data_IF_554395085319
#
_entry.id   IF_554395085319
#
_cell.length_a   1.000
_cell.length_b   1.000
_cell.length_c   1.000
_cell.angle_alpha   90.00
_cell.angle_beta   90.00
_cell.angle_gamma   90.00
#
_symmetry.space_group_name_H-M   'P 1'
#
loop_
_entity.id
_entity.type
_entity.pdbx_description
1 polymer ?
#
# COMPACT_ATOMS: atom_id res chain seq x y z
N UNK A 1 11.47 -46.17 -1.61
CA UNK A 1 11.00 -45.34 -0.11
C UNK A 1 11.43 -43.63 0.37
N UNK A 2 12.24 -43.21 -0.84
CA UNK A 2 12.85 -41.53 -0.46
C UNK A 2 11.98 -40.79 -0.93
N UNK A 3 10.73 -40.94 -1.82
CA UNK A 3 9.84 -39.79 -2.40
C UNK A 3 9.01 -39.01 -1.39
N UNK A 4 8.64 -39.24 0.16
CA UNK A 4 8.26 -38.76 0.92
C UNK A 4 9.14 -37.56 1.42
N UNK A 5 10.43 -38.15 1.46
CA UNK A 5 11.60 -37.39 2.56
C UNK A 5 12.09 -35.93 1.41
N UNK A 6 11.86 -36.55 -0.01
CA UNK A 6 11.97 -35.61 -1.13
C UNK A 6 11.15 -34.07 -1.39
N UNK A 7 9.82 -34.85 -1.04
CA UNK A 7 8.27 -33.82 -1.34
C UNK A 7 8.92 -33.08 0.14
N UNK A 8 8.39 -33.17 1.24
CA UNK A 8 9.20 -32.57 2.58
C UNK A 8 10.37 -31.58 2.28
N UNK A 9 11.65 -32.21 1.67
CA UNK A 9 12.66 -31.21 1.57
C UNK A 9 11.88 -30.56 0.58
N UNK A 10 11.58 -30.39 -0.33
CA UNK A 10 11.11 -29.20 -1.36
C UNK A 10 10.08 -28.24 -0.47
N UNK A 11 8.88 -28.63 0.63
CA UNK A 11 8.63 -27.96 0.79
C UNK A 11 9.31 -27.23 2.22
N UNK A 12 10.38 -27.60 2.75
CA UNK A 12 11.44 -26.88 3.92
C UNK A 12 12.09 -25.95 3.13
N UNK A 13 12.35 -25.72 1.24
CA UNK A 13 12.78 -24.73 0.73
C UNK A 13 11.86 -23.38 0.52
N UNK A 14 10.83 -23.59 0.47
CA UNK A 14 9.73 -22.34 0.85
C UNK A 14 8.45 -22.17 2.17
N UNK A 15 8.70 -22.40 2.78
CA UNK A 15 8.25 -22.23 4.10
C UNK A 15 7.35 -20.88 4.19
N UNK A 16 5.56 -21.19 3.74
CA UNK A 16 4.65 -20.35 4.11
C UNK A 16 4.33 -19.97 5.72
N UNK A 17 5.22 -20.41 6.49
CA UNK A 17 4.65 -20.92 7.83
C UNK A 17 5.01 -19.44 8.30
N UNK A 18 3.56 -19.18 9.25
CA UNK A 18 3.51 -17.73 9.93
C UNK A 18 3.44 -18.06 11.42
N UNK A 19 3.75 -17.26 12.37
CA UNK A 19 3.27 -17.39 13.70
C UNK A 19 1.74 -16.73 13.92
N UNK A 20 1.23 -18.25 14.27
CA UNK A 20 -0.62 -17.38 14.30
C UNK A 20 -0.78 -18.41 15.83
N UNK A 21 -2.13 -17.99 16.53
CA UNK A 21 -2.75 -18.38 17.53
C UNK A 21 -3.58 -19.72 17.21
N UNK A 22 -4.45 -19.49 15.91
CA UNK A 22 -5.06 -20.23 14.85
C UNK A 22 -5.00 -21.37 14.56
N UNK A 23 -5.11 -22.63 15.13
CA UNK A 23 -4.30 -23.68 14.64
C UNK A 23 -4.42 -24.48 13.38
N UNK A 24 -5.78 -23.70 12.78
CA UNK A 24 -6.15 -24.43 11.38
C UNK A 24 -5.41 -23.58 10.21
N UNK A 25 -4.88 -22.45 10.37
CA UNK A 25 -3.82 -21.49 9.47
C UNK A 25 -2.82 -22.80 9.47
N UNK A 26 -1.94 -23.08 9.78
CA UNK A 26 -1.13 -23.94 9.98
C UNK A 26 -1.31 -24.98 9.17
N UNK A 27 -2.39 -25.93 8.76
CA UNK A 27 -2.57 -27.22 8.25
C UNK A 27 -2.74 -26.02 6.59
N UNK A 28 -3.50 -25.13 6.57
CA UNK A 28 -3.54 -24.09 5.15
C UNK A 28 -2.61 -23.59 4.58
N UNK A 29 -1.39 -23.23 5.00
CA UNK A 29 -0.74 -22.89 4.48
C UNK A 29 0.49 -24.08 4.44
N UNK A 30 0.35 -24.53 4.98
CA UNK A 30 1.18 -26.22 4.27
C UNK A 30 0.63 -26.93 3.25
N UNK A 31 -0.77 -26.71 3.47
CA UNK A 31 -1.64 -27.58 1.88
C UNK A 31 -1.15 -26.54 0.29
N UNK A 32 -1.37 -24.65 1.23
CA UNK A 32 -0.66 -24.28 -0.12
C UNK A 32 0.40 -24.80 -0.49
N UNK A 33 1.22 -24.52 0.01
CA UNK A 33 3.03 -24.65 0.24
C UNK A 33 3.73 -26.03 -1.11
N UNK A 34 2.43 -27.33 -0.28
CA UNK A 34 2.58 -28.10 -1.26
C UNK A 34 1.42 -28.16 -2.48
N UNK A 35 0.38 -27.27 -2.84
CA UNK A 35 0.36 -27.33 -3.93
C UNK A 35 0.89 -26.22 -4.84
N UNK A 36 1.42 -25.34 -4.06
CA UNK A 36 2.60 -24.72 -5.61
C UNK A 36 3.69 -25.56 -5.45
N UNK A 37 4.15 -26.15 -5.09
CA UNK A 37 5.20 -27.10 -5.60
C UNK A 37 4.70 -28.23 -6.58
N UNK A 38 3.87 -28.88 -6.65
CA UNK A 38 3.54 -29.81 -7.13
C UNK A 38 2.46 -29.29 -8.77
N UNK A 39 2.15 -27.99 -8.84
CA UNK A 39 1.66 -27.23 -9.65
C UNK A 39 3.31 -26.79 -10.83
N UNK A 40 4.35 -26.46 -9.85
CA UNK A 40 5.23 -26.42 -10.71
C UNK A 40 6.15 -27.82 -11.15
N UNK A 41 6.17 -28.61 -10.51
CA UNK A 41 6.81 -30.05 -11.08
C UNK A 41 5.61 -30.39 -12.48
N UNK A 42 4.12 -30.34 -12.42
CA UNK A 42 3.21 -30.39 -13.02
C UNK A 42 3.28 -29.67 -14.56
N UNK A 43 3.40 -28.16 -14.38
CA UNK A 43 4.17 -27.14 -15.17
C UNK A 43 5.58 -27.57 -15.92
N UNK A 44 6.50 -28.26 -15.06
CA UNK A 44 7.23 -28.41 -16.01
C UNK A 44 7.73 -29.87 -16.76
N UNK A 45 6.43 -30.55 -16.48
CA UNK A 45 6.27 -32.20 -16.64
C UNK A 45 6.14 -31.71 -18.57
N UNK A 46 4.77 -31.04 -18.47
CA UNK A 46 3.99 -30.32 -19.44
C UNK A 46 5.11 -29.39 -20.64
N UNK A 47 6.02 -28.81 -19.88
CA UNK A 47 6.95 -27.90 -20.99
C UNK A 47 8.07 -28.74 -21.41
N UNK A 48 8.82 -29.63 -20.75
CA UNK A 48 9.26 -31.11 -20.85
C UNK A 48 9.13 -31.35 -22.29
N UNK A 49 7.39 -32.07 -21.96
CA UNK A 49 6.80 -32.82 -23.30
C UNK A 49 6.80 -31.78 -24.46
N UNK A 50 6.77 -30.85 -24.58
CA UNK A 50 6.52 -29.51 -25.28
C UNK A 50 8.01 -28.79 -25.74
N UNK A 51 9.02 -29.69 -25.61
CA UNK A 51 10.61 -29.39 -25.74
C UNK A 51 10.95 -28.02 -25.05
N UNK A 52 10.07 -27.60 -23.97
CA UNK A 52 10.12 -26.18 -23.54
C UNK A 52 11.39 -25.75 -22.18
N UNK A 53 11.77 -25.09 -22.04
CA UNK A 53 12.79 -25.36 -20.96
C UNK A 53 12.07 -25.26 -19.49
N UNK A 54 13.05 -25.74 -18.47
CA UNK A 54 12.07 -26.03 -17.57
C UNK A 54 12.62 -24.49 -16.66
N UNK A 55 11.25 -24.44 -15.83
CA UNK A 55 11.31 -23.08 -15.18
C UNK A 55 11.66 -23.82 -13.51
N UNK A 56 12.14 -22.75 -12.68
CA UNK A 56 12.38 -22.56 -11.49
C UNK A 56 11.34 -22.84 -10.24
N UNK A 57 11.16 -22.93 -9.56
CA UNK A 57 10.04 -23.22 -8.61
C UNK A 57 9.92 -21.99 -8.25
N UNK A 58 10.41 -21.38 -7.82
CA UNK A 58 10.22 -19.42 -7.10
C UNK A 58 9.76 -18.81 -8.25
N UNK A 59 10.08 -18.96 -9.78
CA UNK A 59 9.75 -18.04 -10.84
C UNK A 59 8.12 -18.35 -10.72
N UNK A 60 7.77 -19.75 -10.92
CA UNK A 60 6.31 -20.08 -10.95
C UNK A 60 5.74 -19.63 -9.92
N UNK A 61 6.01 -19.38 -8.25
CA UNK A 61 4.87 -19.19 -7.24
C UNK A 61 5.28 -17.80 -7.39
N UNK A 62 6.29 -16.93 -8.07
CA UNK A 62 5.97 -15.71 -8.34
C UNK A 62 4.96 -14.95 -9.52
N UNK A 63 4.87 -16.02 -10.75
CA UNK A 63 3.96 -15.59 -11.54
C UNK A 63 2.61 -16.25 -11.09
N UNK A 64 2.61 -17.08 -10.39
CA UNK A 64 1.72 -17.23 -9.74
C UNK A 64 0.79 -16.39 -8.54
N UNK A 65 1.53 -15.60 -8.25
CA UNK A 65 0.98 -14.64 -7.28
C UNK A 65 1.02 -13.37 -8.26
N UNK A 66 1.55 -13.20 -9.00
CA UNK A 66 0.89 -11.70 -9.91
C UNK A 66 -0.09 -12.49 -10.41
N UNK A 67 -0.60 -13.24 -10.73
CA UNK A 67 -1.84 -13.79 -11.85
C UNK A 67 -3.27 -13.81 -10.76
N UNK A 68 -2.74 -14.01 -9.25
CA UNK A 68 -4.07 -14.13 -8.31
C UNK A 68 -3.91 -12.39 -7.97
N UNK A 69 -3.16 -12.42 -7.60
CA UNK A 69 -2.69 -10.38 -7.26
C UNK A 69 -3.40 -9.51 -8.53
N UNK A 70 -2.73 -9.44 -9.81
CA UNK A 70 -3.44 -9.01 -10.90
C UNK A 70 -5.31 -8.62 -11.33
N UNK A 71 -5.85 -10.34 -10.99
CA UNK A 71 -6.79 -10.17 -10.48
C UNK A 71 -7.96 -9.97 -9.03
N UNK A 72 -7.30 -9.62 -8.35
CA UNK A 72 -7.72 -8.70 -6.96
C UNK A 72 -7.05 -7.38 -7.03
N UNK A 73 -6.45 -6.70 -7.87
CA UNK A 73 -6.21 -5.53 -7.99
C UNK A 73 -6.89 -4.98 -9.22
N UNK A 74 -7.87 -5.54 -9.43
CA UNK A 74 -8.75 -5.30 -10.42
C UNK A 74 -10.36 -4.89 -9.34
N UNK A 75 -10.34 -5.03 -8.48
CA UNK A 75 -11.01 -4.57 -6.97
C UNK A 75 -10.31 -3.87 -5.88
N UNK A 76 -10.25 -2.54 -5.47
CA UNK A 76 -10.37 -2.04 -4.37
C UNK A 76 -9.07 -1.81 -3.37
N UNK A 77 -8.06 -1.72 -3.08
CA UNK A 77 -7.59 -0.99 -2.61
C UNK A 77 -5.74 -1.08 -2.17
N UNK A 78 -5.32 -1.12 -3.25
CA UNK A 78 -3.98 -0.39 -3.56
C UNK A 78 -3.90 0.92 -4.56
N UNK A 79 -4.66 0.72 -5.82
CA UNK A 79 -5.06 1.40 -6.01
C UNK A 79 -5.63 3.05 -5.77
N UNK A 80 -6.31 2.56 -4.76
CA UNK A 80 -6.90 4.16 -3.75
C UNK A 80 -5.70 4.88 -3.24
N UNK A 81 -4.75 4.40 -2.27
CA UNK A 81 -3.45 4.86 -1.98
C UNK A 81 -2.46 5.61 -2.76
N UNK A 82 -1.99 4.83 -3.92
CA UNK A 82 -1.55 5.30 -5.17
C UNK A 82 -2.18 6.54 -6.38
N UNK A 83 -3.64 6.13 -6.22
CA UNK A 83 -4.53 7.35 -7.31
C UNK A 83 -4.68 8.34 -5.94
N UNK A 84 -4.72 8.08 -4.99
CA UNK A 84 -5.14 9.19 -3.74
C UNK A 84 -3.79 10.39 -3.63
N UNK A 85 -2.34 9.55 -3.88
CA UNK A 85 -1.39 10.47 -3.62
C UNK A 85 -1.34 11.29 -5.53
N UNK A 86 -1.86 10.67 -6.65
CA UNK A 86 -1.81 11.11 -7.69
C UNK A 86 -2.66 11.84 -7.86
N UNK A 87 -4.03 11.87 -7.29
CA UNK A 87 -5.05 12.71 -7.53
C UNK A 87 -4.34 13.68 -7.17
N UNK A 88 -3.91 13.96 -5.96
CA UNK A 88 -3.80 15.52 -5.03
C UNK A 88 -2.80 16.15 -6.14
N UNK A 89 -1.92 15.75 -7.00
CA UNK A 89 -0.35 16.68 -7.22
C UNK A 89 -1.65 16.50 -9.30
N UNK A 90 -2.14 15.36 -9.83
CA UNK A 90 -2.27 15.41 -11.56
C UNK A 90 -4.05 15.98 -11.19
N UNK A 91 -4.59 16.14 -10.35
CA UNK A 91 -5.95 16.97 -10.77
C UNK A 91 -5.56 18.46 -10.38
N UNK A 92 -6.91 19.10 -10.56
CA UNK A 92 -7.27 20.66 -10.78
C UNK A 92 -7.50 21.00 -9.71
N UNK A 93 -6.88 21.32 -8.54
CA UNK A 93 -7.70 21.57 -6.88
C UNK A 93 -8.11 23.32 -6.99
N UNK A 94 -9.09 23.27 -6.74
CA UNK A 94 -9.67 25.06 -6.76
C UNK A 94 -9.99 25.56 -4.78
N UNK A 95 -9.26 26.26 -4.97
CA UNK A 95 -8.84 27.00 -3.49
C UNK A 95 -10.32 27.64 -2.71
N UNK A 96 -11.41 27.15 -1.78
CA UNK A 96 -12.48 27.62 -1.32
C UNK A 96 -11.96 28.07 0.01
N UNK A 97 -13.20 28.90 0.54
CA UNK A 97 -13.34 29.12 1.82
C UNK A 97 -13.55 28.07 2.92
N UNK A 98 -12.98 27.78 4.25
CA UNK A 98 -13.55 26.50 4.90
C UNK A 98 -15.55 27.00 5.21
N UNK A 99 -16.42 26.13 4.77
CA UNK A 99 -17.70 25.94 5.22
C UNK A 99 -17.70 26.24 6.58
N UNK A 100 -19.10 27.12 7.44
CA UNK A 100 -19.09 27.36 8.15
C UNK A 100 -19.86 26.29 8.78
N UNK A 101 -19.43 26.21 10.42
CA UNK A 101 -19.89 24.76 11.06
C UNK A 101 -21.50 24.81 11.61
N UNK A 102 -22.32 24.28 11.48
CA UNK A 102 -23.47 23.90 12.19
C UNK A 102 -23.68 24.45 13.69
N UNK A 103 -24.10 25.81 13.24
CA UNK A 103 -23.99 26.55 14.60
C UNK A 103 -23.47 27.83 14.35
N UNK A 104 -23.02 28.37 12.97
CA UNK A 104 -22.51 30.09 12.46
C UNK A 104 -21.01 30.32 12.85
N UNK A 105 -20.40 29.70 12.92
CA UNK A 105 -18.92 29.68 13.58
C UNK A 105 -18.03 29.81 12.20
N UNK A 106 -17.32 31.01 12.19
CA UNK A 106 -16.12 30.77 10.80
C UNK A 106 -15.52 29.20 11.26
N UNK A 107 -15.76 28.07 10.47
CA UNK A 107 -14.41 27.42 10.39
C UNK A 107 -13.49 27.05 10.14
N UNK A 108 -11.89 27.18 11.15
CA UNK A 108 -10.64 27.26 10.75
C UNK A 108 -10.10 25.93 10.68
N UNK A 109 -9.21 25.58 9.69
CA UNK A 109 -8.73 24.68 9.15
C UNK A 109 -7.17 24.39 9.64
N UNK A 110 -6.34 23.53 10.31
CA UNK A 110 -5.00 23.47 10.54
C UNK A 110 -4.24 23.68 9.32
N UNK A 111 -3.38 24.08 9.03
CA UNK A 111 -2.83 23.62 7.64
C UNK A 111 -1.98 22.54 7.77
N UNK A 112 -1.77 21.40 7.10
CA UNK A 112 -1.45 20.35 6.84
C UNK A 112 -0.10 20.49 6.83
N UNK A 113 0.09 21.32 6.04
CA UNK A 113 1.50 21.12 5.30
C UNK A 113 2.45 21.92 6.82
N UNK A 114 2.23 22.92 7.24
CA UNK A 114 2.54 23.56 8.29
C UNK A 114 3.11 22.59 9.53
N UNK A 115 1.63 21.91 9.62
CA UNK A 115 2.36 20.69 10.99
C UNK A 115 3.14 19.57 10.54
N UNK A 116 2.99 19.45 9.31
CA UNK A 116 3.96 17.93 9.21
C UNK A 116 5.50 18.34 9.08
N UNK A 117 5.55 19.94 8.25
CA UNK A 117 6.94 20.41 8.55
C UNK A 117 7.38 20.62 9.80
N UNK A 118 6.34 21.33 11.02
CA UNK A 118 7.04 21.25 12.24
C UNK A 118 6.98 19.97 12.91
N UNK A 119 6.07 18.66 13.01
CA UNK A 119 6.25 17.86 12.74
C UNK A 119 7.90 16.95 12.60
N UNK A 120 7.89 17.14 11.36
CA UNK A 120 9.74 16.40 10.62
C UNK A 120 11.16 17.27 11.28
N UNK A 121 10.69 18.80 11.93
CA UNK A 121 11.79 19.41 12.40
C UNK A 121 12.50 18.93 13.46
N UNK A 122 11.92 18.00 14.00
CA UNK A 122 12.33 17.36 15.72
C UNK A 122 12.12 18.84 16.58
N UNK A 123 11.11 19.40 16.28
CA UNK A 123 10.84 20.85 17.16
C UNK A 123 10.07 20.31 18.44
N UNK A 124 9.94 21.07 19.57
CA UNK A 124 9.50 20.98 20.83
C UNK A 124 7.99 21.15 20.70
N UNK A 125 7.14 20.65 22.08
CA UNK A 125 5.96 21.35 21.38
C UNK A 125 5.24 22.09 20.85
N UNK A 126 5.75 23.21 21.89
CA UNK A 126 5.98 24.71 22.16
C UNK A 126 5.84 25.68 20.73
N UNK A 127 7.34 25.28 20.09
CA UNK A 127 7.63 25.39 18.75
C UNK A 127 6.61 24.95 17.59
N UNK A 128 6.54 23.84 17.66
CA UNK A 128 5.33 23.18 17.27
C UNK A 128 4.44 24.16 17.05
N UNK A 129 3.42 24.39 18.07
CA UNK A 129 2.63 25.37 18.49
C UNK A 129 2.63 26.10 17.54
N UNK A 130 3.55 27.78 17.76
CA UNK A 130 4.08 28.98 17.04
C UNK A 130 3.59 28.39 15.83
N UNK A 131 4.55 27.40 15.26
CA UNK A 131 4.63 27.36 13.39
C UNK A 131 3.49 26.68 13.00
N UNK A 132 2.58 26.52 13.51
CA UNK A 132 0.81 25.97 13.30
C UNK A 132 -0.01 26.79 12.70
N UNK A 133 -0.01 27.39 11.50
CA UNK A 133 -0.87 28.54 10.63
C UNK A 133 -2.30 27.73 10.54
N UNK A 134 -3.19 28.49 10.88
CA UNK A 134 -4.75 28.49 10.90
C UNK A 134 -5.25 28.71 9.46
N UNK A 135 -5.56 28.48 8.82
CA UNK A 135 -6.79 28.44 7.35
C UNK A 135 -7.83 28.92 7.12
N UNK A 136 -8.44 29.90 6.39
CA UNK A 136 -9.42 30.31 6.29
C UNK A 136 -10.06 29.17 5.01
N UNK A 137 -8.71 29.06 4.08
CA UNK A 137 -9.27 28.13 2.90
C UNK A 137 -8.66 26.49 2.84
N UNK A 138 -9.62 25.59 2.64
CA UNK A 138 -9.63 24.42 2.57
C UNK A 138 -9.73 23.81 0.87
N UNK A 139 -8.99 22.65 0.37
CA UNK A 139 -9.22 22.27 -0.70
C UNK A 139 -10.68 21.28 -0.66
N UNK A 140 -11.56 21.27 -1.18
CA UNK A 140 -12.70 20.44 -1.11
C UNK A 140 -12.45 18.92 -1.53
N UNK A 141 -11.47 18.75 -2.45
CA UNK A 141 -11.27 17.27 -3.11
C UNK A 141 -10.68 16.59 -1.98
N UNK A 142 -9.69 17.17 -1.22
CA UNK A 142 -8.65 16.76 -0.60
C UNK A 142 -8.94 16.86 0.45
N UNK A 143 -10.52 17.33 0.64
CA UNK A 143 -11.02 17.96 2.56
C UNK A 143 -9.44 18.15 3.24
N UNK A 144 -8.87 18.82 3.04
CA UNK A 144 -7.75 19.80 3.79
C UNK A 144 -7.72 21.16 3.92
N UNK A 145 -6.96 21.37 5.04
CA UNK A 145 -7.24 23.22 5.48
C UNK A 145 -5.70 23.40 4.84
N UNK A 146 -5.59 24.06 4.09
CA UNK A 146 -4.13 24.85 3.55
C UNK A 146 -4.25 26.15 3.15
N UNK A 147 -3.05 26.92 4.16
CA UNK A 147 -2.53 28.31 3.94
C UNK A 147 -2.47 28.16 2.13
N UNK A 148 -2.13 30.04 1.83
CA UNK A 148 -2.46 30.39 0.72
C UNK A 148 -0.75 29.33 0.05
N UNK A 149 0.36 30.30 0.94
CA UNK A 149 1.93 29.72 0.44
C UNK A 149 1.63 28.23 0.56
N UNK A 150 0.63 27.42 0.75
CA UNK A 150 0.88 26.28 1.03
C UNK A 150 -0.24 25.14 0.01
N UNK A 151 -0.74 25.67 -0.20
CA UNK A 151 -2.20 25.35 -1.17
C UNK A 151 -0.78 24.48 -2.50
N UNK A 152 0.02 25.73 -3.27
CA UNK A 152 0.17 25.14 -4.72
C UNK A 152 1.27 23.81 -4.21
N UNK A 153 1.86 24.29 -2.81
CA UNK A 153 3.22 23.00 -2.21
C UNK A 153 2.45 21.83 -2.27
N UNK A 154 1.39 21.29 -1.39
CA UNK A 154 0.49 20.61 -1.14
C UNK A 154 -0.24 19.55 -2.56
N UNK A 155 -0.37 20.58 -3.98
CA UNK A 155 -0.79 19.65 -4.64
C UNK A 155 0.13 19.51 -5.73
N UNK A 156 1.63 19.97 -5.55
CA UNK A 156 2.19 19.99 -7.17
C UNK A 156 3.70 19.32 -6.51
N UNK A 157 3.87 19.05 -5.30
CA UNK A 157 5.13 18.18 -4.62
C UNK A 157 4.95 16.88 -4.32
N UNK A 158 5.47 16.04 -4.93
CA UNK A 158 5.26 14.09 -3.98
C UNK A 158 6.02 14.44 -2.57
N UNK A 159 7.06 15.39 -2.21
CA UNK A 159 6.88 15.45 -0.97
C UNK A 159 7.21 16.97 -0.15
N UNK A 160 5.63 17.29 0.20
CA UNK A 160 5.67 18.69 0.31
C UNK A 160 5.93 18.77 1.93
N UNK A 161 6.50 17.95 2.45
CA UNK A 161 7.32 17.79 3.80
C UNK A 161 8.78 18.13 4.11
N UNK A 162 9.45 18.79 2.62
CA UNK A 162 10.72 19.14 3.03
C UNK A 162 10.73 20.78 2.66
#
# INVERSE_FOLDING_TARGET
MSGVDHSDQLISYFPMRRKSQKWWKKPFFHLLTLVSIQTAIILNLHKKQHGQPATNLAAVVKDLIIALVDKDVSYDAEQDSVNLLLARIRERHFIKLCPEKDGGGKSRRQCKVCVDRAKKSGMSAQERKSKRKVSKFWCPKCKVGLCLDCFEIYHTKVDYTR
#
